data_IF_634932166321
#
_entry.id   IF_634932166321
#
_cell.length_a   1.000
_cell.length_b   1.000
_cell.length_c   1.000
_cell.angle_alpha   90.00
_cell.angle_beta   90.00
_cell.angle_gamma   90.00
#
_symmetry.space_group_name_H-M   'P 1'
#
loop_
_entity.id
_entity.type
_entity.pdbx_description
1 polymer ?
#
# COMPACT_ATOMS: atom_id res chain seq x y z
N UNK A 1 -3.63 -14.94 7.26
CA UNK A 1 -2.08 -15.11 7.38
C UNK A 1 -2.01 -14.86 5.89
N UNK A 2 -0.69 -14.02 6.15
CA UNK A 2 0.35 -13.02 4.39
C UNK A 2 0.71 -14.31 4.01
N UNK A 3 0.15 -14.86 2.28
CA UNK A 3 0.68 -15.57 2.10
C UNK A 3 2.60 -16.25 1.84
N UNK A 4 3.44 -17.17 2.31
CA UNK A 4 4.30 -17.01 2.21
C UNK A 4 5.06 -17.26 0.75
N UNK A 5 4.63 -17.59 -0.06
CA UNK A 5 4.73 -16.99 -1.90
C UNK A 5 5.03 -16.05 -2.31
N UNK A 6 4.12 -14.59 -1.76
CA UNK A 6 4.62 -13.51 -1.65
C UNK A 6 5.72 -13.07 -0.99
N UNK A 7 5.87 -13.44 0.28
CA UNK A 7 7.35 -12.96 0.68
C UNK A 7 8.25 -13.52 0.40
N UNK A 8 8.59 -15.07 -0.66
CA UNK A 8 9.57 -15.25 -1.40
C UNK A 8 9.74 -14.90 -2.61
N UNK A 9 8.72 -14.48 -3.06
CA UNK A 9 8.80 -13.47 -4.15
C UNK A 9 8.91 -11.65 -3.64
N UNK A 10 8.61 -11.43 -2.79
CA UNK A 10 9.26 -10.42 -3.10
C UNK A 10 10.63 -9.96 -2.59
N UNK A 11 11.06 -10.63 -1.51
CA UNK A 11 12.60 -11.16 -1.17
C UNK A 11 13.44 -11.21 -2.44
N UNK A 12 13.38 -12.52 -3.18
CA UNK A 12 13.53 -13.05 -4.76
C UNK A 12 14.01 -11.52 -5.48
N UNK A 13 12.45 -11.11 -5.92
CA UNK A 13 12.85 -9.83 -6.47
C UNK A 13 12.92 -8.38 -6.03
N UNK A 14 13.30 -8.12 -5.10
CA UNK A 14 14.16 -7.03 -4.70
C UNK A 14 15.44 -6.76 -3.82
N UNK A 15 15.72 -8.36 -3.61
CA UNK A 15 17.64 -8.88 -3.34
C UNK A 15 18.09 -8.20 -4.81
N UNK A 16 17.29 -9.46 -5.52
CA UNK A 16 18.13 -8.94 -6.96
C UNK A 16 17.48 -7.82 -7.63
N UNK A 17 17.25 -6.92 -7.83
CA UNK A 17 17.22 -5.36 -7.86
C UNK A 17 18.15 -4.27 -6.50
N UNK A 18 18.22 -4.46 -5.49
CA UNK A 18 19.47 -4.08 -4.70
C UNK A 18 20.91 -4.58 -5.19
N UNK A 19 21.00 -5.77 -5.85
CA UNK A 19 22.37 -6.24 -6.68
C UNK A 19 23.01 -5.96 -7.55
N UNK A 20 21.14 -6.03 -8.70
CA UNK A 20 21.15 -5.00 -9.55
C UNK A 20 21.80 -3.42 -10.13
N UNK A 21 21.36 -2.64 -8.76
CA UNK A 21 21.15 -1.48 -8.99
C UNK A 21 19.73 -0.89 -9.52
N UNK A 22 19.16 -1.43 -9.40
CA UNK A 22 17.77 -1.76 -10.68
C UNK A 22 16.94 -0.42 -10.60
N UNK A 23 16.83 0.50 -9.23
CA UNK A 23 16.07 1.56 -8.46
C UNK A 23 16.37 2.33 -9.49
N UNK A 24 15.55 3.44 -9.55
CA UNK A 24 15.95 4.96 -9.88
C UNK A 24 15.97 5.80 -8.72
N UNK A 25 16.38 6.75 -8.09
CA UNK A 25 16.33 7.79 -7.47
C UNK A 25 15.39 8.98 -7.25
N UNK A 26 14.84 8.74 -6.45
CA UNK A 26 13.89 9.73 -6.67
C UNK A 26 13.99 11.27 -6.21
N UNK A 27 13.41 12.25 -7.43
CA UNK A 27 13.43 13.72 -6.96
C UNK A 27 12.44 14.28 -6.10
N UNK A 28 12.63 15.16 -5.53
CA UNK A 28 12.19 15.92 -4.34
C UNK A 28 10.29 16.08 -5.32
N UNK A 29 10.26 16.65 -6.32
CA UNK A 29 9.09 16.92 -7.07
C UNK A 29 8.60 15.26 -7.17
N UNK A 30 9.11 14.24 -7.20
CA UNK A 30 8.46 12.86 -7.43
C UNK A 30 7.80 12.52 -6.07
N UNK A 31 8.86 12.99 -4.76
CA UNK A 31 8.44 12.65 -3.52
C UNK A 31 6.53 13.72 -3.34
N UNK A 32 6.74 14.60 -3.57
CA UNK A 32 5.62 15.47 -3.14
C UNK A 32 4.71 15.28 -4.06
N UNK A 33 4.86 14.90 -5.52
CA UNK A 33 3.53 14.08 -6.69
C UNK A 33 3.25 13.07 -5.92
N UNK A 34 3.72 11.74 -5.63
CA UNK A 34 3.16 10.56 -4.34
C UNK A 34 2.56 10.72 -3.85
N UNK A 35 2.90 11.84 -2.63
CA UNK A 35 2.43 12.17 -1.14
C UNK A 35 0.90 13.17 -1.84
N UNK A 36 1.02 13.97 -2.66
CA UNK A 36 -0.31 14.99 -3.28
C UNK A 36 -1.19 13.56 -4.02
N UNK A 37 -0.73 13.17 -4.66
CA UNK A 37 -1.52 11.95 -5.95
C UNK A 37 -2.30 11.30 -4.63
N UNK A 38 -2.18 10.47 -3.63
CA UNK A 38 -2.23 9.68 -2.94
C UNK A 38 -3.35 10.67 -1.67
N UNK A 39 -3.49 11.80 -1.29
CA UNK A 39 -4.29 12.28 -0.49
C UNK A 39 -4.93 12.59 -1.54
N UNK A 40 -5.01 13.00 -2.69
CA UNK A 40 -5.97 13.64 -3.83
C UNK A 40 -7.14 12.53 -4.55
N UNK A 41 -6.24 11.28 -4.59
CA UNK A 41 -7.42 10.13 -4.58
C UNK A 41 -8.31 9.82 -3.52
N UNK A 42 -7.71 9.77 -1.99
CA UNK A 42 -8.66 9.53 -1.20
C UNK A 42 -9.83 10.40 -0.99
N UNK A 43 -9.27 11.67 -1.27
CA UNK A 43 -10.49 12.71 -0.95
C UNK A 43 -11.28 12.54 -1.70
N UNK A 44 -10.72 12.75 -3.47
CA UNK A 44 -11.51 12.40 -4.61
C UNK A 44 -12.82 10.96 -4.32
N UNK A 45 -12.08 9.82 -3.51
CA UNK A 45 -13.18 8.60 -3.39
C UNK A 45 -14.30 8.75 -2.45
N UNK A 46 -13.99 9.64 -1.03
CA UNK A 46 -14.67 10.23 -0.07
C UNK A 46 -15.62 11.21 -0.28
N UNK A 47 -15.37 11.94 -1.65
CA UNK A 47 -16.00 12.97 -2.24
C UNK A 47 -17.01 11.89 -3.02
N UNK A 48 -16.64 11.36 -3.93
CA UNK A 48 -17.74 10.51 -4.45
C UNK A 48 -18.90 9.85 -3.83
N UNK A 49 -18.43 9.27 -2.99
CA UNK A 49 -18.50 8.38 -1.79
C UNK A 49 -20.10 9.13 -0.93
N UNK A 50 -20.04 10.17 -0.65
CA UNK A 50 -20.35 11.59 0.21
C UNK A 50 -21.59 11.92 -1.00
N UNK A 51 -21.69 11.77 -2.63
CA UNK A 51 -22.39 12.39 -3.31
C UNK A 51 -23.23 11.28 -3.78
N UNK A 52 -22.44 9.80 -3.52
CA UNK A 52 -23.20 8.87 -3.92
C UNK A 52 -24.41 8.79 -2.61
N UNK A 53 -23.95 8.61 -1.54
CA UNK A 53 -25.40 8.51 -0.17
C UNK A 53 -26.28 9.41 -0.17
N UNK A 54 -25.80 10.89 -0.72
CA UNK A 54 -27.09 11.77 -0.54
C UNK A 54 -27.52 12.01 -1.93
N UNK A 55 -27.35 11.37 -2.77
CA UNK A 55 -28.06 11.10 -3.60
C UNK A 55 -28.64 10.04 -4.19
N UNK A 56 -30.08 9.96 -4.46
CA UNK A 56 -31.47 9.11 -4.50
C UNK A 56 -31.07 8.96 -6.28
N UNK A 57 -30.47 9.68 -7.38
CA UNK A 57 -30.04 9.11 -8.23
C UNK A 57 -28.71 9.25 -9.02
N UNK A 58 -28.04 8.63 -8.11
CA UNK A 58 -26.97 8.15 -8.22
C UNK A 58 -26.75 6.61 -7.89
N UNK A 59 -27.26 6.11 -7.01
CA UNK A 59 -27.89 4.75 -6.31
C UNK A 59 -27.66 3.87 -7.32
N UNK A 60 -28.44 4.43 -8.46
CA UNK A 60 -27.91 3.16 -9.89
C UNK A 60 -26.68 3.18 -10.53
N UNK A 61 -25.77 3.96 -10.52
CA UNK A 61 -24.94 3.97 -11.39
C UNK A 61 -23.36 3.62 -10.68
N UNK A 62 -23.39 1.91 -11.64
CA UNK A 62 -22.57 1.04 -11.04
C UNK A 62 -20.97 1.78 -11.59
N UNK A 63 -21.31 2.80 -12.60
CA UNK A 63 -19.57 3.60 -12.83
C UNK A 63 -19.49 4.60 -11.50
N UNK A 64 -20.02 4.87 -10.71
CA UNK A 64 -19.93 5.65 -9.80
C UNK A 64 -19.04 4.52 -9.11
N UNK A 65 -19.39 3.64 -8.47
CA UNK A 65 -19.26 2.39 -7.29
C UNK A 65 -17.48 2.02 -7.67
N UNK A 66 -17.62 1.66 -8.72
CA UNK A 66 -16.27 1.55 -9.26
C UNK A 66 -15.11 2.36 -9.19
N UNK A 67 -15.45 3.89 -9.80
CA UNK A 67 -14.36 4.76 -9.79
C UNK A 67 -14.17 5.34 -7.98
N UNK A 68 -14.74 5.09 -7.51
CA UNK A 68 -14.69 4.98 -5.71
C UNK A 68 -13.59 4.05 -5.76
N UNK A 69 -13.89 2.74 -5.73
CA UNK A 69 -12.88 1.60 -5.67
C UNK A 69 -11.62 2.16 -6.38
N UNK A 70 -11.61 2.36 -7.27
CA UNK A 70 -10.67 2.67 -8.33
C UNK A 70 -9.38 3.65 -7.62
N UNK A 71 -10.09 4.98 -7.10
CA UNK A 71 -9.43 6.03 -6.33
C UNK A 71 -8.92 5.63 -5.08
N UNK A 72 -10.11 4.54 -4.30
CA UNK A 72 -9.58 4.36 -3.40
C UNK A 72 -7.98 3.16 -3.40
N UNK A 73 -8.01 2.17 -4.41
CA UNK A 73 -7.10 1.59 -4.85
C UNK A 73 -5.78 2.54 -5.36
N UNK A 74 -6.22 3.64 -6.39
CA UNK A 74 -4.90 4.56 -6.28
C UNK A 74 -4.26 5.42 -5.22
N UNK A 75 -5.20 5.61 -4.65
CA UNK A 75 -4.50 6.50 -2.59
C UNK A 75 -3.45 5.54 -2.12
N UNK A 76 -3.69 3.96 -1.93
CA UNK A 76 -3.17 3.57 -1.37
C UNK A 76 -1.59 2.51 -2.25
N UNK A 77 -1.90 2.58 -3.97
CA UNK A 77 -0.65 2.69 -4.53
C UNK A 77 0.19 4.23 -4.19
N UNK A 78 0.15 5.18 -4.23
CA UNK A 78 0.44 6.60 -4.50
C UNK A 78 0.99 6.62 -3.01
N UNK A 79 0.58 6.29 -1.94
CA UNK A 79 0.95 6.10 -0.22
C UNK A 79 2.28 4.61 -0.50
N UNK A 80 2.34 4.04 -0.93
CA UNK A 80 3.68 2.86 -0.89
C UNK A 80 4.57 3.64 -2.22
N UNK A 81 3.99 4.23 -2.78
CA UNK A 81 4.88 4.99 -4.22
C UNK A 81 5.96 5.95 -2.99
N UNK A 82 5.17 6.70 -2.22
CA UNK A 82 5.00 7.97 -1.37
C UNK A 82 6.51 7.54 -0.53
N UNK A 83 6.17 6.38 -0.02
CA UNK A 83 7.09 5.73 1.15
C UNK A 83 8.31 4.74 0.99
N UNK A 84 8.32 4.98 -0.59
CA UNK A 84 9.44 4.29 -1.32
C UNK A 84 10.61 5.47 -1.78
N UNK A 85 10.13 6.58 -2.39
CA UNK A 85 10.21 7.70 -2.44
C UNK A 85 11.38 8.24 -0.85
N UNK A 86 10.57 7.92 0.29
CA UNK A 86 11.20 8.50 1.49
C UNK A 86 12.67 7.70 1.27
N UNK A 87 12.51 6.37 1.17
CA UNK A 87 13.39 5.27 1.46
C UNK A 87 14.73 5.69 -0.10
N UNK A 88 14.32 6.40 -0.79
CA UNK A 88 15.59 7.01 -2.24
C UNK A 88 15.38 6.32 -2.67
N UNK A 89 14.03 5.34 -3.51
CA UNK A 89 13.59 4.39 -4.10
C UNK A 89 12.62 4.74 -5.46
N UNK A 90 12.42 4.50 -6.50
CA UNK A 90 11.38 4.87 -7.46
C UNK A 90 11.55 3.61 -8.48
N UNK A 91 10.59 2.98 -8.51
CA UNK A 91 10.55 1.80 -9.35
C UNK A 91 10.82 2.34 -11.05
N UNK A 92 11.55 1.29 -11.63
CA UNK A 92 11.25 2.03 -13.17
C UNK A 92 10.30 1.75 -14.01
N UNK A 93 9.78 2.68 -14.79
CA UNK A 93 8.45 2.91 -15.76
C UNK A 93 8.54 1.53 -16.51
N UNK A 94 7.94 1.25 -17.06
CA UNK A 94 7.50 0.09 -17.95
C UNK A 94 7.77 -1.30 -17.29
N UNK A 95 8.11 -1.40 -16.02
CA UNK A 95 8.14 -2.85 -15.51
C UNK A 95 6.58 -3.63 -16.17
N UNK A 96 7.02 -4.72 -15.73
CA UNK A 96 5.61 -5.56 -16.75
C UNK A 96 4.32 -6.10 -15.93
N UNK A 97 4.33 -5.23 -14.53
CA UNK A 97 3.61 -5.15 -13.96
C UNK A 97 3.70 -4.49 -12.60
N UNK A 98 3.50 -2.94 -13.24
CA UNK A 98 4.10 -1.55 -12.03
C UNK A 98 3.12 -2.39 -10.50
N UNK A 99 1.16 -2.18 -11.20
CA UNK A 99 0.54 -2.99 -9.72
C UNK A 99 0.45 -3.61 -8.99
N UNK A 100 1.81 -5.30 -9.23
CA UNK A 100 1.97 -6.13 -8.58
C UNK A 100 3.27 -5.54 -8.16
N UNK A 101 4.40 -5.28 -8.88
CA UNK A 101 5.78 -4.21 -8.06
C UNK A 101 5.37 -3.85 -6.78
N UNK A 102 4.44 -2.58 -6.92
CA UNK A 102 4.56 -1.78 -5.61
C UNK A 102 3.77 -3.09 -4.39
N UNK A 103 3.04 -3.61 -4.44
CA UNK A 103 2.64 -4.58 -3.36
C UNK A 103 3.31 -5.52 -3.38
N UNK A 104 4.01 -6.18 -3.94
CA UNK A 104 5.59 -6.76 -3.41
C UNK A 104 6.08 -6.07 -2.73
N UNK A 105 6.56 -4.31 -2.92
CA UNK A 105 7.43 -3.48 -2.44
C UNK A 105 6.87 -3.08 -1.45
N UNK A 106 5.63 -3.34 -1.07
CA UNK A 106 5.06 -2.93 0.03
C UNK A 106 5.86 -4.15 1.14
N UNK A 107 5.45 -5.46 0.77
CA UNK A 107 5.64 -6.56 1.38
C UNK A 107 7.19 -6.58 1.56
N UNK A 108 8.15 -6.29 0.88
CA UNK A 108 9.61 -6.51 1.39
C UNK A 108 10.21 -5.35 1.86
N UNK A 109 9.60 -4.33 1.69
CA UNK A 109 10.82 -2.82 2.49
C UNK A 109 10.05 -2.42 3.68
N UNK A 110 8.41 -2.45 3.91
CA UNK A 110 7.88 -2.26 4.86
C UNK A 110 7.24 -3.58 5.82
N UNK A 111 7.31 -4.41 5.32
CA UNK A 111 7.12 -5.83 6.03
C UNK A 111 8.34 -6.70 6.81
N UNK A 112 9.09 -7.20 5.42
CA UNK A 112 10.40 -8.07 5.72
C UNK A 112 11.36 -7.55 6.43
N UNK A 113 12.06 -6.00 5.16
CA UNK A 113 13.19 -5.58 6.08
C UNK A 113 12.69 -4.71 7.49
N UNK A 114 11.21 -4.34 7.82
CA UNK A 114 10.66 -3.49 8.88
C UNK A 114 10.71 -4.21 10.08
N UNK A 115 10.10 -6.08 9.70
CA UNK A 115 10.12 -6.60 10.79
C UNK A 115 11.21 -7.74 11.46
N UNK A 116 12.39 -7.43 10.24
CA UNK A 116 13.62 -8.70 10.87
C UNK A 116 13.21 -9.56 10.45
N UNK A 117 12.11 -10.09 10.02
CA UNK A 117 12.09 -11.37 9.42
C UNK A 117 13.20 -11.92 8.22
N UNK A 118 14.24 -11.64 8.16
CA UNK A 118 15.36 -12.05 7.93
C UNK A 118 16.60 -12.23 8.74
N UNK A 119 16.24 -13.12 9.63
CA UNK A 119 16.83 -13.49 10.73
C UNK A 119 17.67 -15.04 10.25
N UNK A 120 19.15 -14.32 9.57
CA UNK A 120 20.09 -15.05 9.48
C UNK A 120 21.62 -13.87 9.15
N UNK A 121 22.17 -13.59 9.82
CA UNK A 121 23.34 -13.57 10.97
C UNK A 121 23.78 -12.17 11.18
N UNK A 122 23.95 -12.42 12.21
CA UNK A 122 24.80 -10.99 13.53
C UNK A 122 26.40 -10.64 12.47
N UNK A 123 25.94 -9.29 11.70
CA UNK A 123 26.82 -8.80 11.71
C UNK A 123 26.55 -7.16 11.28
N UNK A 124 26.95 -6.05 11.67
CA UNK A 124 26.99 -5.09 10.88
C UNK A 124 26.15 -3.98 10.06
N UNK A 125 24.73 -4.72 9.93
CA UNK A 125 23.98 -2.96 9.23
C UNK A 125 23.23 -2.13 10.68
N UNK A 126 23.59 -1.01 10.24
CA UNK A 126 22.98 -0.30 10.90
C UNK A 126 21.86 -0.13 10.79
N UNK A 127 21.67 -0.14 12.06
CA UNK A 127 20.18 0.13 12.83
C UNK A 127 19.26 0.90 11.90
N UNK A 128 18.18 -0.38 11.24
CA UNK A 128 16.99 0.00 10.40
C UNK A 128 16.36 0.57 11.40
N UNK A 129 15.71 2.03 11.61
CA UNK A 129 14.84 2.37 12.71
C UNK A 129 13.60 1.88 12.52
N UNK A 130 13.43 1.00 11.64
CA UNK A 130 11.96 0.50 11.74
C UNK A 130 11.59 -0.33 13.14
N UNK A 131 13.55 -0.95 13.61
CA UNK A 131 13.37 -1.82 14.83
C UNK A 131 13.05 -0.81 15.92
N UNK A 132 13.34 0.38 16.18
CA UNK A 132 12.87 1.45 16.99
C UNK A 132 11.11 1.33 17.30
N UNK A 133 10.95 1.76 16.44
CA UNK A 133 9.01 1.39 16.03
C UNK A 133 8.88 0.19 16.58
N UNK A 134 9.35 -0.98 15.56
CA UNK A 134 8.43 -1.88 16.48
C UNK A 134 9.52 -2.76 17.58
N UNK A 135 10.37 -2.24 18.03
CA UNK A 135 11.10 -2.58 19.61
C UNK A 135 10.20 -1.90 20.72
N UNK A 136 9.93 -0.60 20.53
CA UNK A 136 8.86 0.72 21.72
C UNK A 136 8.03 -0.14 21.31
N UNK A 137 7.09 -1.34 20.50
CA UNK A 137 6.11 -1.61 20.64
C UNK A 137 6.26 -3.39 20.82
N UNK A 138 7.65 -3.68 21.45
CA UNK A 138 7.90 -5.12 21.59
C UNK A 138 7.40 -4.88 22.88
N UNK A 139 7.55 -3.84 23.80
CA UNK A 139 7.49 -3.78 25.59
C UNK A 139 5.97 -4.52 25.76
N UNK A 140 4.69 -4.20 25.20
CA UNK A 140 3.97 -4.65 25.12
C UNK A 140 3.09 -5.83 24.71
N UNK A 141 2.20 -6.40 24.85
CA UNK A 141 1.17 -7.58 24.45
C UNK A 141 0.99 -7.04 23.04
N UNK A 142 0.84 -6.34 22.62
CA UNK A 142 1.05 -5.51 21.26
C UNK A 142 1.48 -6.42 19.51
N UNK A 143 2.12 -7.64 19.91
CA UNK A 143 3.60 -7.72 18.65
C UNK A 143 2.15 -8.41 17.66
N UNK A 144 0.92 -9.08 18.25
CA UNK A 144 -0.17 -10.14 17.71
C UNK A 144 -0.74 -8.90 16.95
N UNK A 145 -0.86 -7.89 17.68
CA UNK A 145 -2.22 -6.95 17.03
C UNK A 145 -1.94 -6.28 15.97
N UNK A 146 -0.55 -5.87 15.98
CA UNK A 146 0.21 -4.77 14.91
C UNK A 146 0.62 -5.30 14.00
N UNK A 147 1.00 -6.99 14.25
CA UNK A 147 1.29 -7.83 12.57
C UNK A 147 -0.02 -7.98 12.11
N UNK A 148 -1.37 -8.35 12.79
CA UNK A 148 -2.49 -8.33 12.27
C UNK A 148 -3.00 -6.84 11.58
N UNK A 149 -2.76 -6.17 11.95
CA UNK A 149 -2.74 -4.58 11.64
C UNK A 149 -1.91 -4.44 10.03
N UNK A 150 -0.65 -4.51 10.16
CA UNK A 150 0.21 -4.59 9.01
C UNK A 150 -0.02 -5.88 8.03
N UNK A 151 -0.66 -6.89 8.56
CA UNK A 151 -0.91 -8.34 7.51
C UNK A 151 -2.35 -7.87 6.98
N UNK A 152 -3.13 -7.20 7.56
CA UNK A 152 -4.29 -6.85 6.83
C UNK A 152 -4.53 -5.55 5.87
N UNK A 153 -3.56 -4.99 6.01
CA UNK A 153 -2.75 -3.86 5.48
C UNK A 153 -2.48 -4.68 4.21
N UNK A 154 -1.60 -5.39 4.07
CA UNK A 154 -1.42 -6.19 2.65
C UNK A 154 -2.15 -6.84 2.17
N UNK A 155 -3.00 -7.33 2.85
CA UNK A 155 -4.46 -8.00 2.05
C UNK A 155 -5.42 -7.54 1.26
N UNK A 156 -5.62 -6.14 2.50
CA UNK A 156 -6.37 -4.99 1.64
C UNK A 156 -5.88 -4.27 0.63
N UNK A 157 -4.75 -4.00 0.15
CA UNK A 157 -4.01 -3.57 -1.03
C UNK A 157 -3.84 -4.43 -1.90
N UNK A 158 -3.46 -6.05 -1.47
CA UNK A 158 -4.17 -6.79 -3.05
C UNK A 158 -5.51 -7.40 -3.25
N UNK A 159 -6.39 -7.33 -2.00
CA UNK A 159 -7.70 -7.31 -2.37
C UNK A 159 -8.43 -6.07 -3.53
N UNK A 160 -7.55 -5.03 -3.08
CA UNK A 160 -7.99 -3.21 -3.86
C UNK A 160 -7.52 -3.54 -5.57
N UNK A 161 -6.35 -4.06 -5.53
CA UNK A 161 -5.88 -4.22 -7.08
C UNK A 161 -6.33 -5.54 -7.74
N UNK A 162 -7.02 -6.07 -7.10
CA UNK A 162 -7.77 -7.72 -7.50
C UNK A 162 -9.04 -6.78 -8.17
N UNK A 163 -9.79 -6.48 -7.14
CA UNK A 163 -11.43 -5.50 -7.56
C UNK A 163 -11.12 -4.49 -8.65
N UNK A 164 -9.91 -3.63 -8.50
CA UNK A 164 -9.74 -2.48 -9.61
C UNK A 164 -9.73 -3.13 -10.76
N UNK A 165 -9.03 -4.69 -10.88
CA UNK A 165 -8.34 -5.26 -11.86
C UNK A 165 -9.71 -5.87 -12.55
N UNK A 166 -10.70 -6.55 -11.68
CA UNK A 166 -11.76 -7.08 -12.26
C UNK A 166 -13.00 -5.85 -12.82
N UNK A 167 -13.18 -4.83 -12.00
CA UNK A 167 -13.94 -3.80 -12.78
C UNK A 167 -13.49 -3.17 -13.76
N UNK A 168 -12.07 -3.08 -13.96
CA UNK A 168 -11.70 -2.38 -15.16
C UNK A 168 -11.77 -3.31 -16.53
N UNK A 169 -11.71 -4.47 -16.19
CA UNK A 169 -11.56 -5.48 -17.50
C UNK A 169 -12.52 -6.60 -17.52
N UNK A 170 -13.48 -6.89 -16.45
CA UNK A 170 -14.75 -7.59 -16.54
C UNK A 170 -15.81 -6.82 -16.89
N UNK A 171 -16.46 -6.83 -18.23
CA UNK A 171 -17.66 -5.70 -18.52
C UNK A 171 -18.88 -6.32 -18.15
N UNK A 172 -18.76 -7.10 -17.24
CA UNK A 172 -19.65 -7.91 -16.67
C UNK A 172 -20.53 -7.82 -15.10
N UNK A 173 -18.87 -7.26 -14.12
CA UNK A 173 -19.26 -6.99 -12.53
C UNK A 173 -19.60 -5.80 -12.29
N UNK A 174 -20.45 -5.64 -11.52
CA UNK A 174 -21.13 -4.40 -11.25
C UNK A 174 -20.73 -4.14 -9.55
N UNK A 175 -20.45 -2.90 -9.11
CA UNK A 175 -19.83 -2.75 -7.73
C UNK A 175 -20.86 -2.14 -7.06
N UNK A 176 -21.58 -3.16 -5.86
CA UNK A 176 -22.66 -2.47 -4.99
C UNK A 176 -21.86 -1.26 -4.01
N UNK A 177 -22.11 -0.51 -3.41
CA UNK A 177 -22.23 0.48 -2.78
C UNK A 177 -21.67 0.07 -1.21
N UNK A 178 -21.97 -0.95 -1.02
CA UNK A 178 -21.39 -1.61 0.09
C UNK A 178 -20.06 -1.89 -0.34
N UNK A 179 -19.12 -2.40 -1.54
CA UNK A 179 -18.15 -2.71 -1.50
C UNK A 179 -17.18 -1.26 -1.96
N UNK A 180 -17.55 0.07 -2.63
CA UNK A 180 -17.25 1.28 -2.60
C UNK A 180 -16.65 1.47 -1.11
N UNK A 181 -17.66 1.77 -0.28
CA UNK A 181 -17.75 2.07 1.48
C UNK A 181 -16.69 1.10 2.20
N UNK A 182 -16.59 0.18 1.82
CA UNK A 182 -15.56 -0.85 2.48
C UNK A 182 -13.99 -0.37 1.58
N UNK A 183 -13.81 -0.10 0.64
CA UNK A 183 -12.66 0.03 -0.29
C UNK A 183 -12.47 1.51 0.40
N UNK A 184 -13.20 2.45 0.52
CA UNK A 184 -12.83 4.22 1.06
C UNK A 184 -12.19 3.62 2.55
N UNK A 185 -12.92 2.40 3.15
CA UNK A 185 -12.32 2.54 4.74
C UNK A 185 -11.06 1.92 4.74
N UNK A 186 -10.57 0.76 3.65
CA UNK A 186 -9.36 0.23 3.51
C UNK A 186 -8.36 1.03 3.47
N UNK A 187 -8.71 2.44 2.14
CA UNK A 187 -7.71 3.58 2.33
C UNK A 187 -7.16 4.43 3.19
N UNK A 188 -8.73 4.66 3.92
CA UNK A 188 -7.96 5.34 5.43
C UNK A 188 -6.91 5.03 5.96
N UNK A 189 -7.37 3.70 6.52
CA UNK A 189 -6.68 2.63 7.53
C UNK A 189 -5.45 2.71 7.19
N UNK A 190 -5.06 2.43 5.28
CA UNK A 190 -3.67 2.07 5.32
C UNK A 190 -3.03 3.66 4.98
N UNK A 191 -3.68 4.32 5.32
CA UNK A 191 -2.92 5.54 5.21
C UNK A 191 -2.51 6.27 6.98
N UNK A 192 -3.65 5.88 7.81
CA UNK A 192 -3.11 6.07 8.92
C UNK A 192 -2.08 5.47 9.42
N UNK A 193 -1.75 3.84 8.54
CA UNK A 193 -0.64 3.02 9.00
C UNK A 193 0.28 3.48 8.81
N UNK A 194 0.52 4.21 7.06
CA UNK A 194 1.39 5.19 6.35
C UNK A 194 2.08 6.08 7.20
N UNK A 195 1.26 6.86 8.03
CA UNK A 195 1.50 8.08 8.63
C UNK A 195 1.73 7.79 9.67
N UNK A 196 1.35 7.10 10.62
CA UNK A 196 2.07 6.17 11.96
C UNK A 196 3.49 5.72 11.62
N UNK A 197 3.97 4.99 10.38
CA UNK A 197 4.89 4.73 10.22
C UNK A 197 6.09 5.65 9.39
N UNK A 198 5.41 6.60 8.99
CA UNK A 198 6.81 7.48 8.71
C UNK A 198 6.73 8.35 10.04
N UNK A 199 5.99 8.99 10.50
CA UNK A 199 6.16 9.44 12.28
C UNK A 199 6.94 9.14 12.72
N UNK A 200 6.79 7.52 13.42
CA UNK A 200 7.89 6.59 13.79
C UNK A 200 9.06 7.08 13.43
N UNK A 201 9.71 7.58 11.96
CA UNK A 201 11.30 7.28 11.71
C UNK A 201 11.69 8.83 11.31
N UNK A 202 11.01 9.94 11.90
CA UNK A 202 11.48 11.09 11.96
C UNK A 202 12.23 11.68 13.45
#
# INVERSE_FOLDING_TARGET
MLEQKDIEQAKKLFKEWDLKRMWHSPTSEFIEHSKKKAKDSLNLAIYLLDKLEKSKELETNCAVTMWIITQSYYSMFFEVEYLLGLEGRKLQGGTEDTHKTICLAFIYYYVVKGSELEKKKPSIITTSRMSKALTLFKELQDETLELQRVQKSVRDLKTQKEQRHAFTYRMNRTAEISEAKKSVGKAIEFRQLIEEYILSRR
#
